data_IF_909867474898
#
_entry.id   IF_909867474898
#
_cell.length_a   1.000
_cell.length_b   1.000
_cell.length_c   1.000
_cell.angle_alpha   90.00
_cell.angle_beta   90.00
_cell.angle_gamma   90.00
#
_symmetry.space_group_name_H-M   'P 1'
#
loop_
_entity.id
_entity.type
_entity.pdbx_description
1 polymer ?
#
# COMPACT_ATOMS: atom_id res chain seq x y z
N UNK A 1 27.65 -0.35 42.31
CA UNK A 1 26.95 0.08 41.55
C UNK A 1 27.45 -0.15 40.04
N UNK A 2 27.18 -1.58 39.16
CA UNK A 2 27.91 -1.99 38.12
C UNK A 2 26.88 -1.47 36.79
N UNK A 3 27.23 -0.54 36.19
CA UNK A 3 26.54 -0.54 35.08
C UNK A 3 26.99 -1.14 34.02
N UNK A 4 25.52 -1.83 33.05
CA UNK A 4 25.79 -3.17 32.39
C UNK A 4 26.28 -1.91 31.13
N UNK A 5 26.77 -2.27 29.65
CA UNK A 5 27.58 -2.06 28.89
C UNK A 5 25.77 -1.58 27.88
N UNK A 6 25.89 -0.35 27.62
CA UNK A 6 24.65 0.20 27.05
C UNK A 6 25.14 -0.52 25.28
N UNK A 7 23.85 -1.46 24.64
CA UNK A 7 25.01 -1.29 23.32
C UNK A 7 24.60 0.12 22.22
N UNK A 8 25.91 0.11 21.81
CA UNK A 8 26.25 1.26 21.00
C UNK A 8 25.84 1.10 19.19
N UNK A 9 24.87 -0.03 19.12
CA UNK A 9 24.90 -0.23 17.61
C UNK A 9 23.24 -0.62 17.79
N UNK A 10 22.28 -0.27 17.32
CA UNK A 10 21.11 -0.85 17.22
C UNK A 10 20.89 -2.04 16.03
N UNK A 11 21.16 -3.00 15.82
CA UNK A 11 21.15 -3.83 14.55
C UNK A 11 20.00 -3.45 13.48
N UNK A 12 20.77 -3.03 12.53
CA UNK A 12 20.04 -2.60 11.39
C UNK A 12 19.58 -4.19 10.85
N UNK A 13 17.91 -4.31 11.70
CA UNK A 13 16.77 -5.47 11.05
C UNK A 13 16.60 -4.64 9.67
N UNK A 14 17.43 -5.58 8.47
CA UNK A 14 16.89 -5.44 7.10
C UNK A 14 15.37 -5.98 6.79
N UNK A 15 14.36 -4.73 6.81
CA UNK A 15 12.96 -5.26 6.76
C UNK A 15 13.26 -5.88 5.51
N UNK A 16 11.94 -7.03 5.18
CA UNK A 16 12.52 -8.51 3.78
C UNK A 16 11.70 -7.36 2.97
N UNK A 17 12.18 -6.79 1.93
CA UNK A 17 11.56 -5.79 1.29
C UNK A 17 10.69 -6.49 -0.30
N UNK A 18 10.76 -7.83 0.48
CA UNK A 18 10.17 -8.62 -0.83
C UNK A 18 8.72 -9.40 0.07
N UNK A 19 7.90 -9.46 -0.19
CA UNK A 19 6.04 -10.30 0.41
C UNK A 19 5.28 -9.02 1.19
N UNK A 20 4.71 -9.20 1.78
CA UNK A 20 3.73 -8.38 2.95
C UNK A 20 4.73 -8.11 3.86
N UNK A 21 4.99 -6.58 3.56
CA UNK A 21 5.78 -5.60 4.46
C UNK A 21 5.03 -4.19 4.29
N UNK A 22 5.67 -3.44 5.67
CA UNK A 22 4.59 -2.23 5.61
C UNK A 22 4.99 -1.34 4.35
N UNK A 23 6.36 -1.35 3.98
CA UNK A 23 6.40 -0.10 2.63
C UNK A 23 5.50 -1.07 1.47
N UNK A 24 5.43 -2.06 0.89
CA UNK A 24 4.37 -2.52 0.04
C UNK A 24 2.89 -2.47 0.42
N UNK A 25 2.73 -2.59 1.76
CA UNK A 25 1.01 -2.30 1.95
C UNK A 25 0.76 -0.89 2.17
N UNK A 26 1.88 0.53 2.21
CA UNK A 26 1.30 1.38 2.02
C UNK A 26 1.13 1.65 0.53
N UNK A 27 2.31 1.47 -0.20
CA UNK A 27 2.29 1.67 -1.77
C UNK A 27 0.87 1.19 -2.12
N UNK A 28 0.29 -0.27 -1.71
CA UNK A 28 -0.52 -0.73 -2.49
C UNK A 28 -2.02 0.07 -1.93
N UNK A 29 -1.79 0.69 -0.85
CA UNK A 29 -3.13 1.98 -0.41
C UNK A 29 -3.28 2.73 -1.00
N UNK A 30 -2.41 3.14 -0.93
CA UNK A 30 -1.89 4.77 -2.33
C UNK A 30 -2.45 4.46 -3.51
N UNK A 31 -1.82 3.22 -4.05
CA UNK A 31 -2.27 2.94 -5.29
C UNK A 31 -4.29 2.62 -5.47
N UNK A 32 -4.54 1.79 -4.67
CA UNK A 32 -6.13 1.86 -4.38
C UNK A 32 -6.59 2.71 -4.26
N UNK A 33 -6.79 3.85 -3.18
CA UNK A 33 -6.81 5.43 -3.27
C UNK A 33 -7.19 5.90 -4.55
N UNK A 34 -6.00 6.02 -5.43
CA UNK A 34 -5.69 6.54 -6.66
C UNK A 34 -6.93 5.68 -7.57
N UNK A 35 -6.79 4.16 -7.42
CA UNK A 35 -7.76 3.48 -8.55
C UNK A 35 -8.98 3.74 -8.36
N UNK A 36 -9.39 3.96 -7.05
CA UNK A 36 -10.94 3.98 -6.64
C UNK A 36 -11.24 5.06 -7.09
N UNK A 37 -10.59 6.62 -7.42
CA UNK A 37 -10.82 7.87 -7.51
C UNK A 37 -11.06 7.80 -9.22
N UNK A 38 -10.26 7.19 -9.86
CA UNK A 38 -10.14 7.10 -11.12
C UNK A 38 -11.02 6.03 -11.12
N UNK A 39 -11.52 4.94 -11.14
CA UNK A 39 -12.89 4.28 -11.50
C UNK A 39 -14.12 4.89 -11.35
N UNK A 40 -14.06 5.82 -10.15
CA UNK A 40 -15.58 7.12 -9.63
C UNK A 40 -15.61 8.03 -11.18
N UNK A 41 -13.92 8.42 -11.71
CA UNK A 41 -14.04 9.88 -12.92
C UNK A 41 -14.85 8.68 -13.86
N UNK A 42 -14.33 7.54 -14.52
CA UNK A 42 -14.68 6.54 -15.64
C UNK A 42 -15.63 6.45 -15.59
N UNK A 43 -16.45 6.43 -14.14
CA UNK A 43 -17.95 5.92 -14.46
C UNK A 43 -18.99 7.37 -14.28
N UNK A 44 -18.29 8.39 -13.92
CA UNK A 44 -18.96 9.64 -14.56
C UNK A 44 -18.66 9.86 -15.87
N UNK A 45 -17.40 9.77 -16.39
CA UNK A 45 -17.50 10.68 -17.80
C UNK A 45 -18.20 9.22 -18.68
N UNK A 46 -17.90 8.17 -18.36
CA UNK A 46 -18.77 7.33 -19.67
C UNK A 46 -20.32 6.83 -19.08
N UNK A 47 -20.69 7.72 -18.53
CA UNK A 47 -22.19 6.99 -18.14
C UNK A 47 -22.48 5.77 -17.59
N UNK A 48 -21.91 4.53 -17.47
CA UNK A 48 -21.75 3.44 -17.35
C UNK A 48 -21.01 2.97 -15.65
N UNK A 49 -21.67 1.93 -15.39
CA UNK A 49 -21.25 1.69 -13.93
C UNK A 49 -19.64 1.09 -14.17
N UNK A 50 -18.99 0.69 -13.73
CA UNK A 50 -17.57 0.01 -13.96
C UNK A 50 -17.45 -1.51 -14.19
N UNK A 51 -18.75 -1.95 -13.35
CA UNK A 51 -18.85 -3.55 -13.44
C UNK A 51 -19.33 -3.80 -15.02
N UNK A 52 -20.27 -3.08 -15.80
CA UNK A 52 -20.98 -3.00 -16.71
C UNK A 52 -19.87 -2.37 -18.18
N UNK A 53 -18.42 -1.60 -17.19
CA UNK A 53 -17.59 -1.30 -18.26
C UNK A 53 -16.63 -2.36 -18.68
N UNK A 54 -16.53 -2.97 -17.41
CA UNK A 54 -15.93 -4.23 -17.56
C UNK A 54 -16.75 -5.89 -17.97
N UNK A 55 -17.57 -5.86 -18.42
CA UNK A 55 -18.32 -6.57 -18.95
C UNK A 55 -18.86 -7.55 -18.24
N UNK A 56 -19.14 -7.38 -16.97
CA UNK A 56 -19.29 -8.37 -15.90
C UNK A 56 -20.44 -8.57 -15.17
N UNK A 57 -21.39 -7.49 -15.90
CA UNK A 57 -22.71 -7.30 -15.64
C UNK A 57 -23.30 -6.47 -17.13
#
# INVERSE_FOLDING_TARGET
>A
MSQAPEPSVTPNLTEPKFGFNQYAERLNGRAAMVGFVAALAIEYLSGQGLLAWLGLI
#
